data_IF_077087763888
#
_entry.id   IF_077087763888
#
_cell.length_a   1.000
_cell.length_b   1.000
_cell.length_c   1.000
_cell.angle_alpha   90.00
_cell.angle_beta   90.00
_cell.angle_gamma   90.00
#
_symmetry.space_group_name_H-M   'P 1'
#
loop_
_entity.id
_entity.type
_entity.pdbx_description
1 polymer ?
#
# COMPACT_ATOMS: atom_id res chain seq x y z
N UNK A 1 15.36 -7.27 -6.87
CA UNK A 1 14.28 -5.87 -6.72
C UNK A 1 15.57 -4.56 -7.58
N UNK A 2 16.18 -4.39 -8.24
CA UNK A 2 16.77 -3.60 -8.98
C UNK A 2 15.86 -3.66 -10.27
N UNK A 3 15.46 -4.41 -11.00
CA UNK A 3 14.59 -4.40 -11.94
C UNK A 3 12.51 -3.68 -11.30
N UNK A 4 12.66 -4.49 -10.40
CA UNK A 4 10.80 -3.95 -10.20
C UNK A 4 11.07 -1.95 -9.94
N UNK A 5 12.21 -1.37 -9.43
CA UNK A 5 12.39 -0.06 -9.57
C UNK A 5 12.37 0.60 -11.12
N UNK A 6 13.52 -0.18 -11.99
CA UNK A 6 13.48 0.30 -13.30
C UNK A 6 12.40 -0.04 -14.08
N UNK A 7 11.34 -0.93 -14.12
CA UNK A 7 9.55 -1.11 -14.41
C UNK A 7 8.91 -0.21 -13.86
N UNK A 8 8.88 0.18 -12.50
CA UNK A 8 8.16 1.50 -11.82
C UNK A 8 8.18 2.45 -12.35
N UNK A 9 8.86 2.95 -12.99
CA UNK A 9 8.94 4.18 -13.83
C UNK A 9 7.79 4.78 -15.05
N UNK A 10 7.92 3.25 -15.55
CA UNK A 10 6.91 3.00 -16.81
C UNK A 10 5.44 3.12 -15.87
N UNK A 11 5.44 1.82 -15.30
CA UNK A 11 4.72 1.31 -14.15
C UNK A 11 3.58 2.85 -14.13
N UNK A 12 4.41 3.70 -13.25
CA UNK A 12 3.86 4.73 -12.52
C UNK A 12 3.27 5.99 -13.66
N UNK A 13 4.12 6.43 -14.66
CA UNK A 13 3.28 6.92 -16.25
C UNK A 13 1.90 6.09 -16.51
N UNK A 14 1.70 4.90 -16.51
CA UNK A 14 0.68 4.00 -16.62
C UNK A 14 -0.15 3.97 -15.33
N UNK A 15 0.12 4.02 -14.13
CA UNK A 15 -0.91 4.50 -13.07
C UNK A 15 -1.52 5.57 -13.47
N UNK A 16 -1.04 6.99 -14.13
CA UNK A 16 -1.58 8.10 -14.05
C UNK A 16 -2.71 8.18 -15.42
N UNK A 17 -2.03 7.64 -16.27
CA UNK A 17 -2.96 7.38 -17.49
C UNK A 17 -3.83 6.21 -17.76
N UNK A 18 -3.97 5.26 -16.70
CA UNK A 18 -4.95 4.49 -16.95
C UNK A 18 -5.62 4.29 -15.16
N UNK A 19 -6.79 4.72 -14.98
CA UNK A 19 -7.53 4.27 -13.85
C UNK A 19 -7.40 3.11 -12.95
N UNK A 20 -6.80 3.01 -11.76
CA UNK A 20 -6.30 1.83 -11.02
C UNK A 20 -7.61 2.09 -9.84
N UNK A 21 -8.46 0.84 -10.03
CA UNK A 21 -9.49 0.52 -8.78
C UNK A 21 -8.48 0.24 -7.52
N UNK A 22 -8.90 0.64 -6.36
CA UNK A 22 -8.21 0.67 -5.06
C UNK A 22 -8.61 -1.08 -4.83
N UNK A 23 -9.49 -1.82 -5.00
CA UNK A 23 -10.12 -3.58 -5.13
C UNK A 23 -9.09 -4.31 -6.23
N UNK A 24 -7.97 -3.24 -6.91
CA UNK A 24 -6.82 -4.36 -7.76
C UNK A 24 -5.56 -4.49 -7.06
N UNK A 25 -5.36 -3.28 -6.17
CA UNK A 25 -4.39 -2.91 -5.55
C UNK A 25 -4.07 -3.51 -4.07
N UNK A 26 -3.01 -3.89 -3.97
CA UNK A 26 -2.60 -4.41 -2.66
C UNK A 26 -2.17 -3.41 -1.69
N UNK A 27 -3.01 -3.15 -0.48
CA UNK A 27 -2.39 -2.06 -0.02
C UNK A 27 -1.82 -2.38 2.01
N UNK A 28 -0.24 -1.66 1.38
CA UNK A 28 0.36 -1.82 2.50
C UNK A 28 0.37 -0.68 3.34
N UNK A 29 0.11 -0.49 4.69
CA UNK A 29 0.64 -0.07 5.73
C UNK A 29 0.81 -0.19 7.23
N UNK A 30 1.45 0.61 7.93
CA UNK A 30 1.27 -0.03 9.36
C UNK A 30 0.10 0.24 10.01
N UNK A 31 0.13 -0.47 11.42
CA UNK A 31 -0.94 -0.73 12.06
C UNK A 31 -1.03 0.78 13.10
N UNK A 32 -0.67 1.80 12.68
CA UNK A 32 -0.83 3.03 13.39
C UNK A 32 -2.75 3.18 13.68
N UNK A 33 -2.98 3.83 14.74
CA UNK A 33 -4.62 3.88 15.17
C UNK A 33 -5.69 4.67 13.73
N UNK A 34 -5.39 5.91 13.22
CA UNK A 34 -5.86 5.71 11.92
C UNK A 34 -6.38 4.94 10.89
N UNK A 35 -5.11 3.59 10.72
CA UNK A 35 -5.27 2.59 9.44
C UNK A 35 -6.56 1.50 10.31
N UNK A 36 -6.28 1.49 11.37
CA UNK A 36 -7.17 0.40 12.43
C UNK A 36 -8.22 1.14 12.76
N UNK A 37 -8.79 2.52 12.56
CA UNK A 37 -10.19 2.81 12.76
C UNK A 37 -11.12 1.86 12.23
N UNK A 38 -12.46 2.13 12.66
CA UNK A 38 -13.32 1.79 12.34
C UNK A 38 -13.99 2.54 11.01
N UNK A 39 -14.26 3.33 10.80
CA UNK A 39 -14.51 4.27 9.87
C UNK A 39 -13.66 3.64 8.57
N UNK A 40 -12.09 3.86 8.66
CA UNK A 40 -11.13 3.31 7.68
C UNK A 40 -11.82 2.25 7.26
N UNK A 41 -11.78 0.96 8.40
CA UNK A 41 -12.08 -0.41 7.81
C UNK A 41 -12.93 -0.50 7.33
N UNK A 42 -14.16 0.16 7.35
CA UNK A 42 -15.90 -0.06 6.48
C UNK A 42 -15.27 0.67 5.36
N UNK A 43 -14.90 1.66 5.32
CA UNK A 43 -13.93 2.69 3.82
C UNK A 43 -13.39 1.61 3.25
N UNK A 44 -12.71 0.89 3.17
CA UNK A 44 -12.04 -0.29 2.61
C UNK A 44 -13.00 -1.91 2.35
N UNK A 45 -13.97 -2.03 3.32
CA UNK A 45 -14.87 -3.23 3.18
C UNK A 45 -15.70 -2.52 1.70
N UNK A 46 -16.35 -1.69 1.89
CA UNK A 46 -17.03 -0.70 0.83
C UNK A 46 -16.77 -0.92 -0.22
N UNK A 47 -15.60 -1.11 -0.60
CA UNK A 47 -14.53 -0.89 -1.96
C UNK A 47 -14.22 -2.47 -2.39
N UNK A 48 -14.23 -3.56 -1.38
CA UNK A 48 -13.41 -4.82 -1.65
C UNK A 48 -11.98 -4.67 -1.61
N UNK A 49 -11.73 -3.82 -0.48
CA UNK A 49 -10.12 -4.26 -0.52
C UNK A 49 -9.89 -4.33 1.06
N UNK A 50 -8.94 -5.72 1.01
CA UNK A 50 -8.25 -6.25 2.07
C UNK A 50 -6.59 -5.48 2.22
N UNK A 51 -6.20 -4.61 3.29
CA UNK A 51 -5.18 -4.61 3.35
C UNK A 51 -4.37 -5.82 3.84
N UNK A 52 -2.79 -5.90 3.34
CA UNK A 52 -2.19 -6.74 3.73
C UNK A 52 -2.04 -6.77 5.41
N UNK A 53 -1.73 -7.82 5.94
CA UNK A 53 -1.48 -8.11 7.23
C UNK A 53 -0.15 -7.56 7.59
N UNK A 54 -0.12 -6.58 8.39
CA UNK A 54 1.33 -6.00 9.08
C UNK A 54 1.67 -6.30 10.55
N UNK A 55 2.98 -6.85 10.22
CA UNK A 55 3.36 -7.37 12.15
C UNK A 55 3.59 -6.17 12.56
N UNK A 56 3.21 -6.09 14.51
CA UNK A 56 3.26 -4.85 14.98
C UNK A 56 5.19 -4.80 15.12
N UNK A 57 5.14 -3.13 15.10
CA UNK A 57 7.07 -2.66 15.92
C UNK A 57 7.67 -3.69 14.33
N UNK A 58 7.23 -3.82 13.00
CA UNK A 58 7.91 -4.28 12.43
C UNK A 58 8.22 -3.47 11.22
N UNK A 59 9.10 -2.13 11.03
CA UNK A 59 9.50 -1.50 9.73
C UNK A 59 10.49 -1.81 9.13
N UNK A 60 10.80 -2.96 9.53
CA UNK A 60 11.94 -3.56 8.64
C UNK A 60 10.94 -4.42 7.78
N UNK A 61 10.17 -4.77 7.85
CA UNK A 61 8.60 -5.28 6.88
C UNK A 61 7.92 -4.28 5.87
N UNK A 62 7.77 -3.33 6.49
CA UNK A 62 7.46 -1.92 5.81
C UNK A 62 8.30 -1.09 4.94
N UNK A 63 7.93 -1.32 3.33
CA UNK A 63 8.30 -0.79 2.38
C UNK A 63 9.28 0.44 2.19
N UNK A 64 7.99 1.12 2.94
CA UNK A 64 8.42 2.62 3.36
C UNK A 64 8.99 2.98 4.24
N UNK A 65 9.09 2.23 5.27
CA UNK A 65 9.99 2.84 6.19
C UNK A 65 11.71 1.95 5.79
N UNK A 66 11.76 1.12 5.39
CA UNK A 66 12.85 0.03 4.72
C UNK A 66 13.90 1.17 4.03
N UNK A 67 13.15 1.53 2.77
CA UNK A 67 13.89 1.74 1.65
C UNK A 67 13.19 3.73 1.23
N UNK A 68 12.38 3.89 1.40
CA UNK A 68 11.96 5.48 0.88
C UNK A 68 12.60 6.54 2.28
N UNK A 69 12.13 6.35 3.46
CA UNK A 69 12.23 7.40 4.69
C UNK A 69 13.54 7.17 5.03
N UNK A 70 13.85 8.19 5.31
CA UNK A 70 14.98 8.14 6.15
C UNK A 70 15.36 9.15 7.03
#
# INVERSE_FOLDING_TARGET
MIEYLRTTGKRFLSLKKDQIWLKDCLLMWDNARPHTATDTREFLTRRDVEPVKQSPYSPDLNLCDRFLFR
#
